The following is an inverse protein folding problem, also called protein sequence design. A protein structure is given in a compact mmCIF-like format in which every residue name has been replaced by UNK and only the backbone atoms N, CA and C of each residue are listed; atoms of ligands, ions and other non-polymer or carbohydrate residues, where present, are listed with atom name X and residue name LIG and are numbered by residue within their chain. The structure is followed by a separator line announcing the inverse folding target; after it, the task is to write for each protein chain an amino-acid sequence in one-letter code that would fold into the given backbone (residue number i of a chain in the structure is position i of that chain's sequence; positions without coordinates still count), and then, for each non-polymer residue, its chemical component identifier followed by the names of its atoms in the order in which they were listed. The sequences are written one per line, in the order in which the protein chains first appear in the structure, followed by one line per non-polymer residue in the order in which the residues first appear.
data_IF_135042277104
#
_entry.id   IF_135042277104
#
_cell.length_a   1.000
_cell.length_b   1.000
_cell.length_c   1.000
_cell.angle_alpha   90.00
_cell.angle_beta   90.00
_cell.angle_gamma   90.00
#
_symmetry.space_group_name_H-M   'P 1'
#
loop_
_entity.id
_entity.type
_entity.pdbx_description
1 polymer ?
#
# COMPACT_ATOMS: atom_id res chain seq x y z
N UNK A 1 6.60 -9.94 16.27
CA UNK A 1 5.39 -9.80 16.45
C UNK A 1 5.57 -11.27 18.14
N UNK A 2 5.73 -11.20 19.08
CA UNK A 2 5.75 -11.60 20.05
C UNK A 2 4.06 -11.60 20.22
N UNK A 3 3.43 -12.90 20.52
CA UNK A 3 1.81 -13.20 20.97
C UNK A 3 1.44 -12.10 21.52
N UNK A 4 1.95 -10.91 21.89
CA UNK A 4 1.59 -9.71 22.81
C UNK A 4 1.46 -8.61 22.05
N UNK A 5 1.52 -8.30 20.60
CA UNK A 5 0.76 -7.38 19.82
C UNK A 5 -1.03 -6.95 20.51
N UNK A 6 -0.60 -6.05 21.18
CA UNK A 6 -2.29 -4.94 21.32
C UNK A 6 -2.79 -5.09 20.33
N UNK A 7 -4.25 -5.88 20.25
CA UNK A 7 -5.27 -5.38 19.08
C UNK A 7 -5.21 -4.13 18.67
N UNK A 8 -5.07 -2.86 19.06
CA UNK A 8 -5.11 -1.46 18.84
C UNK A 8 -3.73 -1.60 18.19
N UNK A 9 -2.38 -1.95 18.18
CA UNK A 9 -1.46 -1.39 17.63
C UNK A 9 -1.76 -1.82 15.94
N UNK A 10 -2.24 -3.13 16.31
CA UNK A 10 -2.34 -3.98 14.84
C UNK A 10 -3.27 -3.28 13.91
N UNK A 11 -4.37 -3.03 14.39
CA UNK A 11 -5.64 -1.89 13.68
C UNK A 11 -4.72 -0.38 13.21
N UNK A 12 -3.91 0.32 14.26
CA UNK A 12 -2.94 1.46 13.67
C UNK A 12 -2.39 1.16 12.41
N UNK A 13 -1.37 0.44 12.55
CA UNK A 13 -0.68 -0.13 11.41
C UNK A 13 -1.73 -0.80 10.58
N UNK A 14 -2.81 -1.19 10.72
CA UNK A 14 -3.26 -2.06 9.09
C UNK A 14 -3.83 -0.54 8.33
N UNK A 15 -4.44 0.72 9.24
CA UNK A 15 -4.62 1.88 8.72
C UNK A 15 -3.86 2.76 8.05
N UNK A 16 -2.51 2.38 8.69
CA UNK A 16 -1.83 3.33 8.29
C UNK A 16 -1.02 2.66 6.64
N UNK A 17 -0.79 1.86 7.51
CA UNK A 17 -0.07 0.96 5.78
C UNK A 17 -1.43 1.27 4.82
N UNK A 18 -2.65 0.84 4.78
CA UNK A 18 -3.56 1.52 4.01
C UNK A 18 -3.32 3.04 3.31
N UNK A 19 -3.53 3.77 4.39
CA UNK A 19 -3.72 5.39 4.05
C UNK A 19 -2.05 5.71 3.11
N UNK A 20 -0.90 5.13 3.50
CA UNK A 20 0.09 5.11 2.88
C UNK A 20 0.14 4.67 1.53
N UNK A 21 -0.29 3.44 1.78
CA UNK A 21 -0.78 2.94 0.36
C UNK A 21 -1.46 4.06 -0.61
N UNK A 22 -2.11 4.03 -0.32
CA UNK A 22 -3.11 5.12 -1.07
C UNK A 22 -2.03 6.50 -1.69
N UNK A 23 -1.55 7.12 -0.84
CA UNK A 23 -1.00 8.51 -0.61
C UNK A 23 0.56 8.70 -1.28
N UNK A 24 0.94 7.41 -1.27
CA UNK A 24 1.97 7.12 -1.84
C UNK A 24 2.19 6.12 -3.65
N UNK A 25 1.12 6.75 -4.27
CA UNK A 25 1.05 6.14 -5.43
C UNK A 25 0.22 4.75 -5.88
N UNK A 26 -0.34 4.21 -4.70
CA UNK A 26 -0.40 3.00 -4.62
C UNK A 26 0.53 1.85 -4.64
N UNK A 27 1.45 2.31 -3.80
CA UNK A 27 2.72 1.31 -3.31
C UNK A 27 1.93 -0.21 -2.92
N UNK A 28 2.59 -1.17 -3.38
CA UNK A 28 2.37 -2.57 -2.41
C UNK A 28 2.84 -2.68 -1.40
N UNK A 29 2.26 -3.42 -0.51
CA UNK A 29 2.05 -4.13 0.61
C UNK A 29 3.52 -4.58 0.98
N UNK A 30 4.17 -5.64 -0.01
CA UNK A 30 5.38 -5.66 -0.15
C UNK A 30 6.49 -4.51 0.05
N UNK A 31 6.16 -3.78 -1.11
CA UNK A 31 7.17 -2.30 -1.18
C UNK A 31 7.58 -1.65 0.08
N UNK A 32 6.03 -1.36 1.10
CA UNK A 32 5.93 -0.79 2.01
C UNK A 32 6.33 -1.32 2.94
N UNK A 33 6.16 -2.58 2.91
CA UNK A 33 7.31 -3.55 4.26
C UNK A 33 9.07 -3.29 4.29
N UNK A 34 9.33 -2.81 2.79
CA UNK A 34 10.86 -3.16 2.47
C UNK A 34 11.50 -2.06 2.65
N UNK A 35 10.33 -1.11 2.68
CA UNK A 35 11.03 0.53 3.09
C UNK A 35 11.87 1.05 4.02
N UNK A 36 13.16 1.59 3.83
CA UNK A 36 13.63 2.30 5.05
C UNK A 36 13.79 3.34 5.13
N UNK A 37 14.53 4.29 5.90
CA UNK A 37 14.49 5.58 6.09
C UNK A 37 15.54 6.90 5.06
N UNK A 38 16.60 5.42 4.87
CA UNK A 38 17.62 5.83 3.63
C UNK A 38 16.65 5.79 2.32
N UNK A 39 15.72 5.37 2.35
CA UNK A 39 14.82 5.81 0.85
C UNK A 39 14.00 6.83 0.62
N UNK A 40 14.53 7.87 1.65
CA UNK A 40 13.64 9.06 1.44
C UNK A 40 14.84 10.01 1.82
N UNK A 41 14.61 10.59 0.12
CA UNK A 41 15.51 11.99 -0.15
C UNK A 41 14.64 13.03 -0.78
N UNK A 42 15.15 14.15 0.11
CA UNK A 42 14.59 15.52 -0.94
C UNK A 42 13.02 15.31 -1.04
N UNK A 43 11.95 14.66 0.22
CA UNK A 43 10.82 15.04 0.06
C UNK A 43 10.21 13.62 -0.74
N UNK A 44 10.84 12.53 -1.06
CA UNK A 44 10.25 11.95 -2.21
C UNK A 44 10.82 10.26 -1.50
N UNK A 45 10.12 9.60 -1.91
CA UNK A 45 10.90 7.99 -1.53
C UNK A 45 11.38 7.30 -3.03
N UNK A 46 12.39 6.72 -3.04
CA UNK A 46 13.41 5.97 -3.60
C UNK A 46 13.16 4.62 -3.43
N UNK A 47 12.77 3.91 -4.49
CA UNK A 47 13.22 2.37 -3.99
C UNK A 47 12.45 1.18 -5.82
N UNK A 48 13.50 0.23 -5.75
CA UNK A 48 13.29 -1.06 -6.51
C UNK A 48 12.00 -1.56 -6.05
N UNK A 49 10.61 -1.77 -7.03
CA UNK A 49 9.63 -2.56 -6.89
C UNK A 49 9.63 -3.44 -6.96
N UNK A 50 9.35 -4.70 -6.15
CA UNK A 50 10.13 -6.21 -5.93
C UNK A 50 10.00 -7.04 -6.77
N UNK A 51 8.61 -6.33 -7.73
CA UNK A 51 8.15 -7.46 -8.55
C UNK A 51 8.44 -7.00 -9.75
N UNK A 52 8.80 -5.84 -10.42
CA UNK A 52 9.65 -6.18 -11.80
C UNK A 52 11.15 -5.60 -12.01
N UNK A 53 11.13 -4.94 -10.38
CA UNK A 53 12.45 -4.38 -10.69
C UNK A 53 12.90 -2.91 -10.88
N UNK A 54 12.02 -2.53 -11.49
CA UNK A 54 11.63 -0.91 -11.48
C UNK A 54 12.23 -0.35 -10.63
N UNK A 55 13.04 1.14 -10.86
CA UNK A 55 12.84 2.05 -9.86
C UNK A 55 11.69 2.90 -9.85
N UNK A 56 11.16 3.10 -8.70
CA UNK A 56 10.21 4.16 -8.62
C UNK A 56 10.43 5.36 -7.83
N UNK A 57 9.97 6.37 -8.23
CA UNK A 57 9.99 7.95 -7.29
C UNK A 57 8.79 8.40 -7.03
N UNK A 58 8.32 8.54 -5.75
CA UNK A 58 6.98 9.20 -5.89
C UNK A 58 6.91 10.64 -4.51
N UNK A 59 6.76 11.54 -4.94
CA UNK A 59 6.68 12.57 -4.29
C UNK A 59 6.04 12.06 -2.69
N UNK A 60 6.66 12.28 -1.73
CA UNK A 60 6.18 12.34 -0.39
C UNK A 60 4.97 13.35 -0.03
N UNK A 61 3.85 12.77 -0.03
CA UNK A 61 3.12 13.61 0.16
C UNK A 61 2.75 13.99 1.83
N UNK A 62 2.25 15.32 2.22
CA UNK A 62 1.92 15.69 3.35
C UNK A 62 1.59 14.56 4.98
N UNK A 63 0.88 13.67 4.07
CA UNK A 63 -0.12 12.49 4.61
C UNK A 63 0.63 11.58 4.89
N UNK A 64 1.27 11.52 3.86
CA UNK A 64 2.43 9.72 4.03
C UNK A 64 3.43 10.59 4.71
N UNK A 65 3.86 11.81 5.00
CA UNK A 65 4.79 12.04 6.15
C UNK A 65 4.71 11.86 7.55
N UNK A 66 3.29 12.50 7.32
CA UNK A 66 2.72 12.19 9.19
C UNK A 66 2.38 11.21 9.64
N UNK A 67 2.25 9.80 8.29
CA UNK A 67 2.16 8.54 9.01
C UNK A 67 3.31 7.75 9.29
N UNK A 68 4.90 8.38 8.40
CA UNK A 68 5.81 7.97 8.68
C UNK A 68 6.76 8.80 10.53
N UNK A 69 5.95 9.57 10.13
CA UNK A 69 6.27 10.44 11.52
C UNK A 69 6.01 9.76 13.09
N UNK A 70 5.03 8.97 13.04
CA UNK A 70 4.28 7.97 13.75
C UNK A 70 5.36 6.79 14.38
N UNK A 71 6.00 6.07 13.41
CA UNK A 71 7.11 5.24 13.44
C UNK A 71 8.04 5.44 14.11
N UNK A 72 8.38 6.71 13.70
CA UNK A 72 10.19 7.67 13.63
C UNK A 72 10.50 7.92 15.09
N UNK A 73 11.34 6.72 15.71
CA UNK A 73 11.98 7.18 16.71
C UNK A 73 13.31 7.01 17.04
N UNK A 74 14.52 6.94 17.25
CA UNK A 74 16.19 7.26 16.97
C UNK A 74 16.52 6.14 15.86
N UNK A 75 15.38 5.84 14.87
CA UNK A 75 16.03 5.08 13.92
C UNK A 75 17.15 5.39 12.60
N UNK A 76 18.10 4.51 12.88
CA UNK A 76 18.96 5.09 11.65
C UNK A 76 18.28 4.89 10.21
N UNK A 77 18.98 5.19 8.77
CA UNK A 77 18.63 4.76 7.72
C UNK A 77 18.62 4.04 7.12
N UNK A 78 19.26 2.77 7.66
CA UNK A 78 19.00 1.27 7.46
C UNK A 78 17.71 0.56 7.91
N UNK A 79 17.27 1.45 9.16
CA UNK A 79 15.78 0.72 9.48
C UNK A 79 14.87 0.91 8.49
N UNK A 80 14.14 -0.10 9.07
CA UNK A 80 12.60 0.25 8.30
C UNK A 80 11.42 0.92 8.71
N UNK A 81 10.85 1.51 8.16
CA UNK A 81 9.85 2.62 8.29
C UNK A 81 9.08 2.41 9.15
N UNK A 82 8.04 0.77 8.73
CA UNK A 82 6.96 0.08 9.64
C UNK A 82 7.35 -1.17 10.07
N UNK A 83 7.04 -1.18 10.88
CA UNK A 83 7.50 -2.47 12.47
C UNK A 83 7.12 -3.72 11.80
N UNK A 84 7.53 -3.99 10.31
CA UNK A 84 6.85 -4.69 10.18
C UNK A 84 8.38 -5.79 9.81
N UNK A 85 9.62 -5.18 9.45
CA UNK A 85 10.14 -6.02 9.48
C UNK A 85 11.40 -5.40 10.92
N UNK A 86 12.64 -6.45 11.20
CA UNK A 86 13.47 -5.83 12.18
C UNK A 86 15.00 -6.54 11.46
N UNK A 87 15.70 -5.80 11.36
CA UNK A 87 16.80 -5.90 10.68
C UNK A 87 17.54 -7.02 11.08
N UNK A 88 17.30 -7.09 12.48
CA UNK A 88 18.55 -7.64 13.41
C UNK A 88 17.63 -9.16 13.91
N UNK A 89 16.51 -9.39 13.11
CA UNK A 89 16.04 -10.97 13.50
C UNK A 89 15.71 -11.33 12.37
N UNK A 90 15.04 -10.38 10.90
CA UNK A 90 14.61 -10.58 9.68
C UNK A 90 16.14 -11.09 8.97
N UNK A 91 16.79 -11.84 8.96
CA UNK A 91 18.20 -11.21 8.26
C UNK A 91 18.37 -12.29 6.87
N UNK A 92 17.33 -13.40 6.69
CA UNK A 92 17.68 -14.33 5.35
C UNK A 92 16.44 -13.89 4.58
N UNK A 93 16.21 -14.19 3.41
CA UNK A 93 15.27 -13.56 2.34
C UNK A 93 14.26 -14.45 2.51
N UNK A 94 14.08 -15.82 3.53
CA UNK A 94 13.22 -16.51 3.65
C UNK A 94 12.24 -15.79 4.88
N UNK A 95 13.27 -15.86 5.72
CA UNK A 95 12.26 -14.94 7.14
C UNK A 95 11.89 -13.72 6.79
N UNK A 96 12.13 -12.80 5.50
CA UNK A 96 11.52 -11.76 4.92
C UNK A 96 10.30 -12.39 4.64
N UNK A 97 10.53 -13.04 3.30
CA UNK A 97 9.50 -13.36 2.52
C UNK A 97 8.22 -13.65 3.97
N UNK A 98 8.31 -15.12 4.37
CA UNK A 98 7.67 -15.58 5.81
C UNK A 98 7.11 -14.40 6.17
N UNK A 99 7.49 -13.74 6.81
CA UNK A 99 7.20 -12.21 7.63
C UNK A 99 6.16 -11.53 7.10
N UNK A 100 6.74 -11.16 5.65
CA UNK A 100 5.74 -10.06 5.17
C UNK A 100 4.53 -10.96 4.55
N UNK A 101 4.71 -12.33 4.11
CA UNK A 101 3.39 -12.71 4.05
C UNK A 101 2.65 -13.01 5.17
N UNK A 102 2.92 -13.07 6.77
CA UNK A 102 2.37 -13.53 7.65
C UNK A 102 1.65 -12.02 7.96
N UNK A 103 2.11 -11.10 8.33
CA UNK A 103 1.90 -9.83 8.40
C UNK A 103 0.85 -9.28 7.62
N UNK A 104 0.94 -9.24 6.03
CA UNK A 104 0.00 -9.00 5.12
C UNK A 104 -1.79 -9.91 5.25
N UNK A 105 -1.13 -10.88 5.77
CA UNK A 105 -2.58 -11.49 6.09
C UNK A 105 -2.88 -10.94 7.70
N UNK A 106 -2.69 -11.26 8.28
CA UNK A 106 -3.10 -10.05 9.43
C UNK A 106 -3.53 -8.97 9.47
N UNK A 107 -3.02 -8.00 8.34
CA UNK A 107 -3.53 -6.50 8.25
C UNK A 107 -4.51 -6.84 7.20
N UNK A 108 -5.25 -7.50 6.10
CA UNK A 108 -6.25 -7.79 5.57
C UNK A 108 -7.11 -8.21 6.26
N UNK A 109 -6.71 -9.33 7.17
CA UNK A 109 -8.17 -9.41 8.37
C UNK A 109 -8.49 -8.39 8.93
N UNK A 110 -7.64 -7.23 9.84
CA UNK A 110 -8.12 -6.54 10.24
C UNK A 110 -8.65 -4.99 9.36
N UNK A 111 -8.08 -5.22 8.29
CA UNK A 111 -8.91 -4.08 7.73
C UNK A 111 -10.13 -4.43 7.12
N UNK A 112 -10.53 -5.92 6.81
CA UNK A 112 -11.97 -6.54 6.91
C UNK A 112 -12.57 -6.28 7.52
N UNK A 113 -12.53 -6.61 8.72
CA UNK A 113 -13.09 -6.36 9.93
C UNK A 113 -13.62 -4.86 10.44
N UNK A 114 -12.48 -4.20 9.89
CA UNK A 114 -12.93 -2.39 9.81
C UNK A 114 -14.14 -1.86 9.12
N UNK A 115 -13.78 -2.83 7.90
CA UNK A 115 -14.51 -2.57 6.95
C UNK A 115 -16.03 -2.88 7.38
N UNK A 116 -16.44 -3.47 8.06
CA UNK A 116 -17.78 -4.62 8.83
C UNK A 116 -17.86 -3.11 9.79
N UNK A 117 -17.16 -2.94 10.65
CA UNK A 117 -17.55 -2.03 11.80
C UNK A 117 -18.12 -0.66 11.13
N UNK A 118 -17.46 -0.30 9.83
CA UNK A 118 -17.83 0.94 9.36
C UNK A 118 -18.96 1.07 8.11
N UNK A 119 -19.53 -0.36 8.04
CA UNK A 119 -20.95 -0.96 6.99
C UNK A 119 -20.26 -0.41 5.76
N UNK A 120 -19.35 -0.97 5.53
CA UNK A 120 -18.51 -0.64 3.90
C UNK A 120 -19.44 -2.25 3.35
N UNK A 121 -19.65 -2.38 2.14
CA UNK A 121 -20.31 -3.37 1.61
C UNK A 121 -18.83 -3.90 0.29
N UNK A 122 -17.97 -3.24 0.61
CA UNK A 122 -16.73 -3.99 -0.15
C UNK A 122 -15.85 -4.28 0.73
N UNK A 123 -15.07 -5.25 1.04
CA UNK A 123 -14.18 -5.63 1.90
C UNK A 123 -12.75 -4.81 1.99
N UNK A 124 -12.17 -3.78 2.35
CA UNK A 124 -10.83 -3.63 2.49
C UNK A 124 -9.93 -4.44 2.43
N UNK A 125 -9.17 -4.14 1.87
CA UNK A 125 -7.13 -5.00 1.80
C UNK A 125 -6.25 -4.07 1.08
N UNK A 126 -5.23 -4.01 1.44
CA UNK A 126 -4.29 -3.31 1.19
C UNK A 126 -4.25 -3.10 -0.37
N UNK A 127 -4.69 -4.23 -1.48
CA UNK A 127 -4.75 -4.17 -2.68
C UNK A 127 -5.94 -2.83 -3.25
N UNK A 128 -6.39 -2.80 -2.28
CA UNK A 128 -7.93 -1.35 -2.59
C UNK A 128 -7.54 -0.59 -2.06
N UNK A 129 -6.61 -0.39 -1.53
CA UNK A 129 -5.94 1.53 -1.51
C UNK A 129 -4.95 1.67 -3.27
N UNK A 130 -4.47 0.98 -2.94
CA UNK A 130 -3.66 0.66 -4.86
C UNK A 130 -5.26 0.81 -5.78
N UNK A 131 -6.18 0.23 -5.51
CA UNK A 131 -7.49 0.29 -6.59
C UNK A 131 -7.79 2.07 -6.69
N UNK A 132 -7.83 2.33 -5.54
CA UNK A 132 -8.61 3.34 -5.48
C UNK A 132 -7.93 4.87 -5.59
N UNK A 133 -6.68 4.56 -5.94
CA UNK A 133 -5.48 5.47 -6.33
C UNK A 133 -5.50 5.61 -7.32
N UNK A 134 -5.64 4.94 -8.42
CA UNK A 134 -5.85 4.59 -9.64
C UNK A 134 -7.67 4.76 -10.22
N UNK A 135 -8.28 4.68 -9.82
CA UNK A 135 -9.45 4.73 -9.76
C UNK A 135 -9.89 6.37 -9.74
N UNK A 136 -9.38 6.91 -8.72
CA UNK A 136 -9.20 8.55 -8.38
C UNK A 136 -8.39 9.08 -9.28
N UNK A 137 -7.58 9.35 -10.06
CA UNK A 137 -6.55 9.06 -11.02
C UNK A 137 -7.44 9.02 -12.01
N UNK A 138 -7.97 8.28 -12.91
CA UNK A 138 -8.76 8.29 -13.65
C UNK A 138 -10.00 9.00 -14.12
N UNK A 139 -11.00 9.16 -12.65
CA UNK A 139 -11.93 10.00 -12.57
C UNK A 139 -11.64 11.43 -12.74
N UNK A 140 -10.19 12.00 -12.24
CA UNK A 140 -9.48 12.82 -12.25
C UNK A 140 -9.12 13.45 -13.64
N UNK A 141 -9.11 12.56 -14.96
CA UNK A 141 -9.43 12.44 -15.76
C UNK A 141 -7.28 12.78 -16.38
N UNK A 142 -6.70 11.88 -15.50
CA UNK A 142 -5.21 11.69 -15.46
C UNK A 142 -5.60 10.66 -16.54
N UNK A 143 -4.60 10.57 -17.49
CA UNK A 143 -4.07 9.39 -18.45
C UNK A 143 -3.67 8.13 -18.03
N UNK A 144 -4.24 7.18 -18.64
CA UNK A 144 -3.80 5.64 -18.04
C UNK A 144 -2.09 5.59 -18.28
N UNK A 145 -1.93 6.29 -19.02
CA UNK A 145 -0.65 5.94 -19.28
C UNK A 145 0.04 6.21 -18.15
N UNK A 146 -0.07 7.55 -17.67
CA UNK A 146 0.39 8.47 -16.45
C UNK A 146 0.08 7.44 -15.26
N UNK A 147 -1.35 6.99 -14.97
CA UNK A 147 -1.54 5.99 -14.21
C UNK A 147 -0.68 4.55 -14.08
N UNK A 148 -0.63 3.91 -15.51
CA UNK A 148 0.30 2.98 -15.25
C UNK A 148 2.39 3.05 -15.11
N UNK A 149 2.49 4.14 -15.61
CA UNK A 149 3.70 4.39 -15.12
C UNK A 149 4.03 4.95 -13.77
N UNK A 150 2.81 5.69 -12.46
CA UNK A 150 2.73 5.85 -11.23
C UNK A 150 2.61 4.55 -10.44
N UNK A 151 2.06 3.09 -11.04
CA UNK A 151 1.70 2.13 -10.83
C UNK A 151 3.35 1.09 -10.95
N UNK A 152 3.62 1.76 -11.70
CA UNK A 152 5.18 0.69 -11.85
C UNK A 152 4.34 -0.09 -12.48
N UNK A 153 3.62 -0.69 -13.93
CA UNK A 153 3.45 -1.64 -14.57
C UNK A 153 4.28 -1.41 -15.68
N UNK A 154 4.29 -3.10 -16.15
CA UNK A 154 5.46 -2.65 -17.48
C UNK A 154 4.92 -3.00 -18.63
N UNK A 155 3.03 -3.19 -18.29
CA UNK A 155 2.95 -3.02 -19.66
C UNK A 155 1.41 -2.40 -19.20
N UNK A 156 1.00 -1.22 -20.35
CA UNK A 156 -0.56 -0.24 -20.44
C UNK A 156 -1.31 -1.26 -20.18
N UNK A 157 -1.45 -2.34 -20.84
CA UNK A 157 -3.08 -3.11 -21.13
C UNK A 157 -3.22 -3.82 -19.67
N UNK A 158 -1.85 -4.31 -18.68
CA UNK A 158 -3.10 -3.87 -17.38
C UNK A 158 -3.29 -3.15 -16.84
N UNK A 159 -3.07 -2.23 -16.61
CA UNK A 159 -4.04 -1.10 -16.09
C UNK A 159 -5.29 -0.36 -16.98
N UNK A 160 -5.02 -1.07 -18.17
CA UNK A 160 -6.29 -0.73 -18.65
C UNK A 160 -7.82 -1.78 -17.90
N UNK A 161 -7.43 -3.28 -18.75
CA UNK A 161 -8.20 -4.09 -17.93
C UNK A 161 -8.29 -3.73 -16.60
N UNK A 162 -7.45 -3.78 -15.70
CA UNK A 162 -7.45 -3.02 -14.22
C UNK A 162 -8.31 -2.40 -13.85
N UNK A 163 -8.53 -0.77 -14.63
CA UNK A 163 -9.41 -0.13 -14.80
C UNK A 163 -10.75 -0.38 -15.53
N UNK A 164 -10.85 -0.91 -16.36
CA UNK A 164 -11.95 -1.02 -17.00
C UNK A 164 -13.11 -2.40 -16.30
N UNK A 165 -12.52 -3.01 -15.18
CA UNK A 165 -13.10 -3.73 -14.49
C UNK A 165 -14.22 -2.96 -13.45
N UNK A 166 -13.85 -2.07 -13.48
CA UNK A 166 -15.09 -0.90 -12.48
C UNK A 166 -15.77 -0.19 -13.22
N UNK A 167 -15.47 0.23 -14.56
CA UNK A 167 -16.35 0.81 -15.21
C UNK A 167 -17.77 -0.19 -15.61
N UNK A 168 -17.22 -1.51 -15.58
CA UNK A 168 -18.16 -2.25 -15.78
C UNK A 168 -19.25 -2.98 -14.30
N UNK A 169 -18.97 -2.61 -13.10
CA UNK A 169 -19.20 -2.48 -11.88
C UNK A 169 -20.64 -1.57 -11.88
N UNK A 170 -20.19 0.08 -12.44
CA UNK A 170 -20.69 1.10 -12.32
C UNK A 170 -21.46 0.86 -13.05
N UNK A 171 -21.38 0.68 -14.60
CA UNK A 171 -22.36 0.26 -15.11
C UNK A 171 -23.46 -0.56 -15.07
N UNK A 172 -23.52 -1.40 -14.27
CA UNK A 172 -23.96 -2.82 -14.08
C UNK A 172 -24.84 -2.21 -13.01
N UNK A 173 -24.39 -1.31 -12.05
CA UNK A 173 -25.04 -0.74 -10.75
C UNK A 173 -26.33 0.30 -11.48
N UNK A 174 -25.60 1.11 -12.31
CA UNK A 174 -26.74 2.12 -13.16
C UNK A 174 -27.90 1.71 -13.61
N UNK A 175 -27.64 0.53 -14.42
CA UNK A 175 -28.41 -0.48 -14.64
C UNK A 175 -29.28 -0.72 -14.17
N UNK A 176 -29.08 -1.39 -12.91
CA UNK A 176 -30.18 -1.08 -11.59
C UNK A 176 -30.95 -0.49 -11.10
N UNK A 177 -30.96 0.82 -11.86
CA UNK A 177 -31.64 1.93 -11.90
C UNK A 177 -32.76 2.18 -12.82
N UNK A 178 -32.92 1.70 -13.80
CA UNK A 178 -33.72 1.62 -14.98
C UNK A 178 -34.76 0.49 -14.75
#
# INVERSE_FOLDING_TARGET
WSSDVCSSDLTQLAKDIFLFSYFMAGINFKDIALLTYGDIDNGRIYYARRKTGKMMNCCLTEQAQEIIDKYHTDQVEEDYIFPILDRNVHTTEKQILERVKKTLKHVNKRLHELSEEIGLHTPLTTYVARHTYATVLKRSGVSVALISESLGHSDLSTTQIYLDSFENSQIDAAMQHL
#
